data_IF_079701617916
#
_entry.id   IF_079701617916
#
_cell.length_a   1.000
_cell.length_b   1.000
_cell.length_c   1.000
_cell.angle_alpha   90.00
_cell.angle_beta   90.00
_cell.angle_gamma   90.00
#
_symmetry.space_group_name_H-M   'P 1'
#
loop_
_entity.id
_entity.type
_entity.pdbx_description
1 polymer ?
#
# COMPACT_ATOMS: atom_id res chain seq x y z
N UNK A 1 -28.23 15.03 -17.01
CA UNK A 1 -27.82 15.52 -16.30
C UNK A 1 -28.34 15.11 -14.52
N UNK A 2 -27.50 14.62 -13.52
CA UNK A 2 -27.96 14.52 -11.85
C UNK A 2 -28.39 15.56 -11.86
N UNK A 3 -29.25 15.60 -10.97
CA UNK A 3 -29.70 16.87 -10.43
C UNK A 3 -28.27 16.42 -8.86
N UNK A 4 -27.81 17.66 -8.63
CA UNK A 4 -26.65 17.85 -7.65
C UNK A 4 -25.12 18.04 -8.43
N UNK A 5 -25.23 17.99 -9.57
CA UNK A 5 -24.09 18.00 -10.11
C UNK A 5 -23.08 19.37 -10.45
N UNK A 6 -24.20 20.09 -9.98
CA UNK A 6 -23.52 21.75 -9.95
C UNK A 6 -23.01 22.03 -8.77
N UNK A 7 -23.80 21.87 -7.96
CA UNK A 7 -23.51 21.47 -6.48
C UNK A 7 -22.41 21.03 -6.56
N UNK A 8 -21.81 19.78 -6.17
CA UNK A 8 -20.44 19.34 -6.55
C UNK A 8 -19.27 19.91 -7.11
N UNK A 9 -19.50 20.49 -8.37
CA UNK A 9 -18.94 21.10 -9.58
C UNK A 9 -18.56 22.67 -8.34
N UNK A 10 -19.13 23.45 -7.93
CA UNK A 10 -19.10 24.47 -7.27
C UNK A 10 -18.47 23.88 -5.95
N UNK A 11 -18.70 22.98 -5.15
CA UNK A 11 -18.06 23.01 -3.82
C UNK A 11 -16.54 22.88 -4.35
N UNK A 12 -16.22 22.06 -5.00
CA UNK A 12 -14.75 21.36 -5.75
C UNK A 12 -14.25 22.68 -5.99
N UNK A 13 -14.64 23.77 -7.18
CA UNK A 13 -14.03 25.15 -7.16
C UNK A 13 -13.82 25.99 -6.25
N UNK A 14 -14.63 25.46 -5.20
CA UNK A 14 -13.98 26.55 -3.85
C UNK A 14 -13.18 25.87 -2.78
N UNK A 15 -12.64 24.84 -3.06
CA UNK A 15 -12.52 23.76 -2.11
C UNK A 15 -10.58 23.29 -2.33
N UNK A 16 -10.13 22.57 -1.56
CA UNK A 16 -8.66 22.34 -2.08
C UNK A 16 -9.01 20.94 -2.05
N UNK A 17 -8.88 20.36 -3.62
CA UNK A 17 -8.76 18.87 -3.04
C UNK A 17 -7.28 18.10 -3.15
N UNK A 18 -7.27 17.71 -2.20
CA UNK A 18 -6.56 16.34 -1.86
C UNK A 18 -6.48 15.19 -2.49
N UNK A 19 -5.96 14.45 -2.86
CA UNK A 19 -5.95 13.02 -3.52
C UNK A 19 -4.54 12.15 -3.08
N UNK A 20 -4.78 11.29 -1.85
CA UNK A 20 -3.63 10.28 -1.47
C UNK A 20 -3.87 9.25 -2.38
N UNK A 21 -2.36 8.99 -2.38
CA UNK A 21 -2.21 7.53 -3.35
C UNK A 21 -2.52 7.12 -4.61
N UNK A 22 -3.14 8.27 -5.44
CA UNK A 22 -4.06 8.10 -6.92
C UNK A 22 -3.82 7.28 -7.15
N UNK A 23 -2.85 6.32 -7.42
CA UNK A 23 -1.65 4.92 -7.94
C UNK A 23 -2.83 3.53 -7.51
N UNK A 24 -3.35 3.97 -6.47
CA UNK A 24 -3.70 2.52 -6.20
C UNK A 24 -5.09 2.11 -6.79
N UNK A 25 -5.52 3.53 -7.94
CA UNK A 25 -6.47 3.01 -8.21
C UNK A 25 -6.43 2.28 -9.35
N UNK A 26 -7.76 1.79 -10.05
CA UNK A 26 -7.55 1.20 -11.84
C UNK A 26 -7.67 2.46 -12.75
N UNK A 27 -6.86 2.20 -13.84
CA UNK A 27 -6.06 3.16 -15.00
C UNK A 27 -7.54 3.56 -15.40
N UNK A 28 -9.05 2.77 -15.32
CA UNK A 28 -9.85 3.69 -15.89
C UNK A 28 -10.14 4.99 -14.79
N UNK A 29 -10.50 4.45 -13.62
CA UNK A 29 -10.99 5.46 -12.17
C UNK A 29 -10.37 6.81 -12.56
N UNK A 30 -8.27 6.14 -12.50
CA UNK A 30 -7.26 7.52 -12.63
C UNK A 30 -7.84 8.29 -13.96
N UNK A 31 -7.90 7.72 -14.71
CA UNK A 31 -8.06 8.65 -16.07
C UNK A 31 -9.53 9.86 -15.94
N UNK A 32 -10.25 9.30 -15.08
CA UNK A 32 -11.61 9.74 -14.34
C UNK A 32 -11.37 10.85 -14.08
N UNK A 33 -10.00 10.65 -12.83
CA UNK A 33 -9.72 11.54 -11.89
C UNK A 33 -9.35 12.58 -12.66
N UNK A 34 -7.78 12.27 -13.12
CA UNK A 34 -7.23 13.08 -14.07
C UNK A 34 -8.01 14.06 -14.69
N UNK A 35 -9.10 13.45 -15.39
CA UNK A 35 -10.43 14.44 -16.25
C UNK A 35 -10.82 15.63 -15.33
N UNK A 36 -11.33 14.85 -14.31
CA UNK A 36 -11.77 15.58 -13.09
C UNK A 36 -11.00 16.90 -12.25
N UNK A 37 -9.52 16.16 -12.01
CA UNK A 37 -8.70 17.51 -11.96
C UNK A 37 -8.70 18.68 -12.54
N UNK A 38 -8.58 18.51 -14.19
CA UNK A 38 -8.05 19.29 -15.09
C UNK A 38 -9.35 20.30 -14.86
N UNK A 39 -10.67 19.79 -15.07
CA UNK A 39 -12.18 20.56 -14.84
C UNK A 39 -11.79 21.38 -13.60
N UNK A 40 -11.61 20.92 -12.72
CA UNK A 40 -11.24 21.53 -11.29
C UNK A 40 -10.45 22.76 -11.48
N UNK A 41 -9.05 22.96 -12.06
CA UNK A 41 -8.48 23.80 -12.28
C UNK A 41 -9.13 24.79 -13.28
N UNK A 42 -9.61 24.40 -14.34
CA UNK A 42 -10.00 25.00 -15.25
C UNK A 42 -11.50 25.82 -14.78
N UNK A 43 -11.67 25.67 -13.40
CA UNK A 43 -12.65 26.64 -12.83
C UNK A 43 -12.09 27.24 -12.23
N UNK A 44 -10.98 26.90 -11.56
CA UNK A 44 -10.04 28.18 -11.00
C UNK A 44 -9.86 27.34 -9.34
N UNK A 45 -10.22 26.28 -9.59
CA UNK A 45 -10.08 25.32 -8.19
C UNK A 45 -8.51 24.99 -8.15
N UNK A 46 -8.33 24.02 -6.92
CA UNK A 46 -6.87 23.89 -6.36
C UNK A 46 -6.93 22.00 -6.44
N UNK A 47 -5.80 21.53 -7.02
CA UNK A 47 -5.77 20.22 -5.94
C UNK A 47 -4.30 20.16 -5.75
N UNK A 48 -4.31 18.92 -4.75
CA UNK A 48 -2.73 18.48 -4.54
C UNK A 48 -2.75 17.00 -4.88
N UNK A 49 -1.91 16.00 -5.38
CA UNK A 49 -1.79 14.48 -5.36
C UNK A 49 -0.38 14.36 -4.64
N UNK A 50 -0.90 13.36 -3.39
CA UNK A 50 0.23 12.97 -2.45
C UNK A 50 0.57 12.09 -2.22
N UNK A 51 1.75 11.24 -2.82
CA UNK A 51 1.98 9.45 -2.76
C UNK A 51 3.59 9.35 -2.65
N UNK A 52 3.41 8.23 -1.97
CA UNK A 52 5.29 7.67 -1.85
C UNK A 52 5.57 7.24 -3.18
N UNK A 53 4.62 6.90 -4.09
CA UNK A 53 5.51 6.10 -5.68
C UNK A 53 4.49 6.88 -6.33
N UNK A 54 5.22 7.91 -7.43
CA UNK A 54 4.98 8.29 -8.42
C UNK A 54 5.10 7.85 -10.04
N UNK A 55 4.15 6.74 -10.58
CA UNK A 55 4.49 6.43 -11.76
C UNK A 55 5.17 7.13 -12.54
N UNK A 56 6.02 7.00 -13.72
CA UNK A 56 6.03 7.89 -14.81
C UNK A 56 5.37 7.99 -15.79
N UNK A 57 4.08 6.57 -15.60
CA UNK A 57 3.15 6.93 -16.78
C UNK A 57 2.13 7.68 -16.62
N UNK A 58 2.12 7.66 -14.74
CA UNK A 58 1.09 8.67 -14.97
C UNK A 58 1.36 9.95 -14.85
N UNK A 59 2.38 10.33 -14.95
CA UNK A 59 3.20 12.49 -15.25
C UNK A 59 2.27 11.91 -16.79
N UNK A 60 2.84 11.24 -17.77
CA UNK A 60 2.38 10.54 -18.90
C UNK A 60 0.72 11.03 -19.66
N UNK A 61 0.02 10.45 -18.07
CA UNK A 61 -1.23 10.08 -18.30
C UNK A 61 -1.57 11.48 -18.35
N UNK A 62 -1.51 12.51 -17.18
CA UNK A 62 -1.89 13.97 -17.05
C UNK A 62 -1.33 14.90 -17.99
N UNK A 63 -0.13 14.95 -18.80
CA UNK A 63 0.48 15.26 -19.81
C UNK A 63 -1.16 15.08 -21.04
N UNK A 64 -1.29 13.80 -21.10
CA UNK A 64 -1.99 13.73 -22.78
C UNK A 64 -3.65 14.42 -22.07
N UNK A 65 -3.85 14.18 -20.85
CA UNK A 65 -5.10 15.36 -20.80
C UNK A 65 -5.10 16.62 -20.14
N UNK A 66 -4.04 17.34 -20.51
CA UNK A 66 -3.78 18.26 -20.48
C UNK A 66 -3.57 18.90 -19.11
N UNK A 67 -2.64 18.32 -18.19
CA UNK A 67 -2.55 18.62 -17.73
C UNK A 67 -0.76 18.70 -17.29
N UNK A 68 -0.30 20.08 -17.66
CA UNK A 68 1.66 19.98 -17.96
C UNK A 68 1.78 20.30 -16.76
N UNK A 69 3.17 19.92 -16.03
CA UNK A 69 3.93 20.57 -15.15
C UNK A 69 4.75 21.47 -15.34
N UNK A 70 4.81 22.58 -14.64
CA UNK A 70 4.77 24.02 -14.68
C UNK A 70 3.71 24.86 -14.89
N UNK A 71 2.55 24.33 -15.54
CA UNK A 71 1.76 24.95 -16.52
C UNK A 71 0.20 25.07 -15.65
N UNK A 72 0.23 23.56 -15.27
CA UNK A 72 -1.24 23.48 -14.46
C UNK A 72 -0.61 22.64 -13.05
N UNK A 73 0.31 21.85 -12.55
CA UNK A 73 1.06 21.57 -11.49
C UNK A 73 2.26 21.97 -11.26
N UNK A 74 2.94 22.05 -10.24
CA UNK A 74 4.77 21.69 -9.71
C UNK A 74 4.87 20.37 -9.12
N UNK A 75 5.70 19.58 -9.49
CA UNK A 75 6.08 18.24 -9.14
C UNK A 75 7.20 18.65 -7.83
N UNK A 76 7.03 18.17 -6.66
CA UNK A 76 7.80 17.92 -5.68
C UNK A 76 8.30 16.68 -5.24
N UNK A 77 9.78 16.47 -5.97
CA UNK A 77 10.15 14.84 -5.55
C UNK A 77 10.98 14.92 -3.86
N UNK A 78 10.17 14.40 -3.27
CA UNK A 78 11.14 14.56 -1.35
C UNK A 78 12.33 13.12 -1.85
N UNK A 79 12.33 12.85 -2.31
CA UNK A 79 13.64 11.76 -2.82
C UNK A 79 15.10 12.01 -2.68
N UNK A 80 14.87 13.52 -3.11
CA UNK A 80 16.01 14.30 -3.92
C UNK A 80 17.22 14.06 -2.51
N UNK A 81 18.31 14.09 -2.76
CA UNK A 81 19.46 14.01 -1.54
C UNK A 81 19.25 14.65 -0.24
N UNK A 82 18.71 16.18 -0.67
CA UNK A 82 18.43 16.77 0.63
C UNK A 82 17.49 16.48 1.51
N UNK A 83 16.50 15.18 1.26
CA UNK A 83 15.55 15.05 2.47
C UNK A 83 16.23 14.01 2.41
N UNK A 84 17.00 13.28 1.94
CA UNK A 84 17.58 11.63 2.60
C UNK A 84 17.70 11.66 3.87
N UNK A 85 17.21 11.29 4.80
CA UNK A 85 16.92 10.97 6.27
C UNK A 85 18.00 9.59 6.79
N UNK A 86 17.74 9.07 5.34
CA UNK A 86 18.77 7.25 6.32
C UNK A 86 19.68 6.92 5.11
N UNK A 87 21.16 6.80 5.22
CA UNK A 87 22.08 6.09 4.16
C UNK A 87 21.98 4.79 4.12
N UNK A 88 21.60 4.15 5.43
CA UNK A 88 21.51 2.74 5.21
C UNK A 88 20.23 1.84 4.58
N UNK A 89 20.67 0.86 3.98
CA UNK A 89 19.85 -0.37 3.50
C UNK A 89 18.59 -0.57 4.42
N UNK A 90 17.52 -0.22 4.50
CA UNK A 90 16.55 -0.87 5.60
C UNK A 90 15.97 -2.91 5.18
N UNK A 91 16.37 -3.36 3.79
CA UNK A 91 15.68 -4.38 3.84
C UNK A 91 17.01 -5.16 3.05
N UNK A 92 17.07 -6.69 3.50
CA UNK A 92 17.72 -7.42 2.46
C UNK A 92 16.88 -8.12 2.09
N UNK A 93 17.27 -8.67 0.70
CA UNK A 93 15.95 -9.06 -0.39
C UNK A 93 17.08 -10.45 -0.74
N UNK A 94 15.67 -11.47 -0.77
CA UNK A 94 16.15 -12.46 -1.44
C UNK A 94 15.34 -12.86 -2.41
N UNK A 95 15.38 -13.38 -3.84
CA UNK A 95 14.49 -13.66 -4.75
C UNK A 95 14.87 -15.18 -5.04
N UNK A 96 13.77 -15.89 -4.56
CA UNK A 96 13.62 -18.00 -4.68
C UNK A 96 12.43 -18.04 -5.59
N UNK A 97 12.49 -18.81 -6.84
CA UNK A 97 11.94 -19.38 -8.19
C UNK A 97 11.24 -20.61 -7.58
N UNK A 98 10.87 -20.53 -6.27
CA UNK A 98 9.86 -21.64 -6.07
C UNK A 98 8.32 -20.85 -5.33
N UNK A 99 7.80 -21.80 -4.54
CA UNK A 99 6.94 -21.25 -3.38
C UNK A 99 7.35 -21.02 -2.34
N UNK A 100 6.74 -20.48 -1.64
CA UNK A 100 6.27 -19.89 0.10
C UNK A 100 6.80 -20.90 0.18
N UNK A 101 7.75 -21.37 1.43
CA UNK A 101 8.27 -22.15 1.94
C UNK A 101 7.83 -21.98 3.65
N UNK A 102 6.72 -22.69 3.83
CA UNK A 102 6.43 -22.97 4.88
C UNK A 102 6.96 -23.13 6.10
N UNK A 103 7.96 -24.24 5.77
CA UNK A 103 8.63 -24.77 7.13
C UNK A 103 9.36 -23.63 7.52
N UNK A 104 10.19 -22.59 6.99
CA UNK A 104 11.11 -21.87 7.27
C UNK A 104 10.50 -20.41 7.60
N UNK A 105 9.15 -20.53 7.36
CA UNK A 105 8.03 -19.33 8.06
C UNK A 105 7.62 -19.89 10.03
N UNK A 106 7.32 -20.68 9.11
CA UNK A 106 6.90 -21.67 10.96
C UNK A 106 8.08 -21.54 11.63
N UNK A 107 9.46 -21.94 11.66
CA UNK A 107 10.72 -22.08 11.93
C UNK A 107 10.88 -20.29 12.71
N UNK A 108 10.86 -19.29 11.89
CA UNK A 108 11.12 -17.96 11.69
C UNK A 108 9.94 -17.28 12.78
N UNK A 109 8.54 -17.77 12.60
CA UNK A 109 7.28 -17.21 13.34
C UNK A 109 7.39 -17.64 14.24
N UNK A 110 8.67 -18.64 15.06
CA UNK A 110 8.33 -19.33 16.64
C UNK A 110 9.38 -18.31 17.33
N UNK A 111 10.17 -16.93 16.63
CA UNK A 111 11.37 -16.10 17.18
C UNK A 111 11.11 -14.46 17.06
N UNK A 112 10.31 -14.89 15.65
CA UNK A 112 10.07 -13.37 15.09
C UNK A 112 8.35 -13.26 14.91
N UNK A 113 8.33 -11.84 14.77
CA UNK A 113 7.07 -11.42 13.38
C UNK A 113 7.01 -11.73 12.16
N UNK A 114 6.29 -12.55 11.32
CA UNK A 114 6.61 -12.99 10.15
C UNK A 114 5.25 -12.50 9.55
N UNK A 115 5.05 -11.60 8.53
CA UNK A 115 4.32 -11.19 7.44
C UNK A 115 4.46 -11.86 5.87
N UNK A 116 3.57 -12.68 5.95
CA UNK A 116 3.33 -13.64 4.30
C UNK A 116 2.03 -12.93 3.77
N UNK A 117 2.75 -12.16 2.43
CA UNK A 117 1.72 -11.31 1.42
C UNK A 117 1.39 -12.61 0.64
N UNK A 118 -0.04 -12.69 0.44
CA UNK A 118 -0.45 -13.28 -1.09
C UNK A 118 -0.68 -13.02 -1.77
N UNK A 119 -1.28 -12.67 -3.32
CA UNK A 119 -1.99 -12.23 -4.29
C UNK A 119 -3.29 -12.68 -4.20
N UNK A 120 -3.83 -13.64 -3.54
CA UNK A 120 -4.86 -14.47 -3.65
C UNK A 120 -5.75 -14.76 -2.69
N UNK A 121 -6.31 -14.41 -2.13
CA UNK A 121 -7.48 -14.69 -0.99
C UNK A 121 -7.43 -16.24 -1.06
N UNK A 122 -7.75 -17.03 -2.31
CA UNK A 122 -7.27 -18.35 -2.21
C UNK A 122 -6.25 -18.92 -1.78
N UNK A 123 -4.77 -18.63 -1.81
CA UNK A 123 -3.90 -18.72 -1.69
C UNK A 123 -3.29 -17.98 -0.10
N UNK A 124 -3.73 -17.41 0.39
CA UNK A 124 -4.02 -16.57 1.95
C UNK A 124 -4.46 -17.95 2.44
N UNK A 125 -5.87 -18.23 2.22
CA UNK A 125 -6.32 -19.38 2.96
C UNK A 125 -5.53 -20.63 3.13
N UNK A 126 -5.62 -21.26 1.83
CA UNK A 126 -4.36 -22.34 1.39
C UNK A 126 -3.29 -22.71 2.73
N UNK A 127 -2.38 -21.46 2.51
CA UNK A 127 -1.61 -21.41 3.55
C UNK A 127 -1.82 -21.55 4.77
N UNK A 128 -2.50 -20.49 5.30
CA UNK A 128 -3.43 -20.54 6.45
C UNK A 128 -3.59 -22.00 7.61
N UNK A 129 -4.45 -22.50 6.70
CA UNK A 129 -4.92 -23.93 6.99
C UNK A 129 -3.82 -24.86 6.94
N UNK A 130 -3.27 -25.07 6.64
CA UNK A 130 -1.70 -25.59 6.63
C UNK A 130 -0.64 -25.41 7.65
N UNK A 131 -0.73 -23.89 8.10
CA UNK A 131 0.11 -23.50 9.24
C UNK A 131 -0.86 -24.05 10.62
N UNK A 132 -2.02 -23.52 10.47
CA UNK A 132 -3.01 -23.44 11.48
C UNK A 132 -2.75 -25.18 12.35
N UNK A 133 -2.32 -26.60 11.49
CA UNK A 133 -2.18 -27.40 11.79
C UNK A 133 -1.48 -27.80 13.02
N UNK A 134 -0.24 -26.15 12.47
CA UNK A 134 1.34 -26.70 13.54
C UNK A 134 1.41 -25.57 13.99
N UNK A 135 0.91 -24.36 14.37
CA UNK A 135 1.30 -23.85 15.06
C UNK A 135 -0.65 -22.77 15.68
N UNK A 136 -0.33 -22.62 16.59
CA UNK A 136 -1.69 -21.68 16.90
C UNK A 136 -1.39 -20.14 17.54
N UNK A 137 0.08 -19.71 16.61
CA UNK A 137 0.70 -18.28 16.41
C UNK A 137 0.39 -18.12 15.41
N UNK A 138 -0.76 -18.21 14.69
CA UNK A 138 -1.06 -17.60 12.87
C UNK A 138 -2.43 -17.18 12.96
N UNK A 139 -1.94 -15.70 11.99
CA UNK A 139 -3.72 -15.27 11.78
C UNK A 139 -3.61 -14.85 10.48
N UNK A 140 -4.82 -14.52 9.98
CA UNK A 140 -5.40 -14.51 9.13
C UNK A 140 -6.03 -12.97 8.74
N UNK A 141 -5.77 -12.22 7.50
CA UNK A 141 -5.77 -10.89 7.27
C UNK A 141 -6.72 -10.82 5.70
N UNK A 142 -8.07 -10.95 4.92
CA UNK A 142 -7.94 -10.29 3.65
C UNK A 142 -9.29 -10.38 3.67
N UNK A 143 -9.58 -9.47 2.53
CA UNK A 143 -10.76 -8.49 1.91
C UNK A 143 -12.47 -9.21 2.01
N UNK A 144 -12.24 -10.37 1.91
CA UNK A 144 -13.42 -11.29 1.92
C UNK A 144 -14.21 -11.05 3.49
N UNK A 145 -13.69 -10.76 4.39
CA UNK A 145 -14.20 -10.55 5.66
C UNK A 145 -15.20 -9.68 5.75
N UNK A 146 -16.42 -9.61 6.62
CA UNK A 146 -17.40 -8.69 6.62
C UNK A 146 -16.52 -7.40 7.38
N UNK A 147 -17.33 -6.40 7.18
CA UNK A 147 -16.74 -4.85 7.63
C UNK A 147 -16.33 -5.08 9.42
N UNK A 148 -16.91 -5.45 10.04
CA UNK A 148 -17.09 -5.57 11.54
C UNK A 148 -15.63 -6.29 11.92
N UNK A 149 -15.54 -7.91 11.54
CA UNK A 149 -14.85 -8.58 11.60
C UNK A 149 -13.42 -8.31 11.39
N UNK A 150 -13.57 -7.37 10.30
CA UNK A 150 -11.89 -6.92 8.79
C UNK A 150 -11.05 -6.00 10.10
N UNK A 151 -12.46 -5.17 10.99
CA UNK A 151 -11.43 -3.79 11.35
C UNK A 151 -11.15 -4.13 12.66
N UNK A 152 -11.76 -5.62 13.27
CA UNK A 152 -11.31 -6.22 14.68
C UNK A 152 -9.91 -6.56 14.19
N UNK A 153 -9.63 -7.16 12.89
CA UNK A 153 -8.02 -7.97 12.07
C UNK A 153 -7.52 -6.86 12.18
N UNK A 154 -7.53 -5.79 11.48
CA UNK A 154 -6.96 -4.71 10.94
C UNK A 154 -6.49 -3.70 12.73
N UNK A 155 -7.17 -4.08 13.48
CA UNK A 155 -6.75 -3.42 15.01
C UNK A 155 -5.88 -4.12 16.02
N UNK A 156 -6.07 -5.92 15.12
CA UNK A 156 -5.50 -6.96 15.86
C UNK A 156 -4.25 -7.05 15.38
N UNK A 157 -4.13 -6.87 13.91
CA UNK A 157 -2.86 -7.20 13.55
C UNK A 157 -1.55 -5.53 13.80
N UNK A 158 -2.21 -4.79 13.81
CA UNK A 158 -1.80 -3.09 14.39
C UNK A 158 -0.86 -3.48 15.25
N UNK A 159 -1.63 -3.89 16.57
CA UNK A 159 -1.27 -3.90 18.02
C UNK A 159 -0.19 -5.40 17.74
N UNK A 160 -1.12 -6.51 17.20
CA UNK A 160 0.49 -7.43 16.95
C UNK A 160 1.69 -6.85 17.01
N UNK A 161 1.87 -6.37 15.66
CA UNK A 161 3.28 -5.24 14.92
C UNK A 161 4.12 -4.80 16.13
N UNK A 162 3.08 -4.07 17.23
CA UNK A 162 3.65 -2.97 18.15
C UNK A 162 4.15 -4.20 18.92
N UNK A 163 3.97 -5.01 18.78
CA UNK A 163 4.13 -5.85 20.73
C UNK A 163 5.54 -6.73 20.55
N UNK A 164 5.89 -6.87 19.41
CA UNK A 164 7.68 -7.28 19.33
C UNK A 164 7.05 -8.93 19.81
N UNK A 165 6.02 -9.46 19.80
CA UNK A 165 5.56 -10.77 20.23
C UNK A 165 6.08 -11.90 18.98
N UNK A 166 6.63 -12.82 19.24
CA UNK A 166 6.40 -13.54 17.57
C UNK A 166 5.23 -14.80 17.70
N UNK A 167 4.84 -14.72 16.02
CA UNK A 167 4.20 -15.12 15.35
C UNK A 167 4.05 -15.01 13.63
N UNK A 168 2.79 -15.17 13.24
CA UNK A 168 2.66 -14.98 12.06
C UNK A 168 1.70 -14.53 11.68
N UNK A 169 1.55 -13.48 10.51
CA UNK A 169 0.36 -12.76 9.64
C UNK A 169 0.01 -13.41 8.42
N UNK A 170 -0.72 -13.94 7.91
CA UNK A 170 -1.05 -14.17 7.04
C UNK A 170 -2.09 -12.79 5.84
N UNK A 171 -1.64 -12.48 5.05
CA UNK A 171 -2.54 -11.63 4.35
C UNK A 171 -2.30 -11.47 2.59
N UNK A 172 -3.33 -10.74 2.24
CA UNK A 172 -3.30 -10.21 1.17
C UNK A 172 -2.86 -8.69 0.78
N UNK A 173 -2.99 -8.34 -0.71
CA UNK A 173 -3.09 -6.79 -0.69
C UNK A 173 -3.62 -5.42 0.32
N UNK A 174 -4.20 -6.29 1.05
CA UNK A 174 -5.37 -5.16 2.12
C UNK A 174 -4.25 -4.84 2.42
N UNK A 175 -3.35 -4.90 3.11
CA UNK A 175 -2.13 -4.92 4.05
C UNK A 175 -0.93 -3.32 3.61
N UNK A 176 -1.01 -3.21 2.38
CA UNK A 176 -0.37 -2.39 1.00
C UNK A 176 -0.76 -1.08 1.91
N UNK A 177 -1.99 -0.79 1.56
CA UNK A 177 -2.68 -0.02 1.81
C UNK A 177 -3.11 0.65 3.46
N UNK A 178 -3.09 1.49 3.81
CA UNK A 178 -3.77 2.10 4.97
C UNK A 178 -3.47 1.54 6.56
N UNK A 179 -2.67 0.72 6.52
CA UNK A 179 -2.24 0.17 7.97
C UNK A 179 -1.01 0.77 8.31
N UNK A 180 -0.55 0.98 9.57
CA UNK A 180 0.52 1.26 9.76
C UNK A 180 1.06 0.02 10.64
N UNK A 181 1.62 -0.96 10.02
CA UNK A 181 2.09 -2.04 10.43
C UNK A 181 4.00 -2.06 10.37
N UNK A 182 4.37 -3.15 11.24
CA UNK A 182 6.13 -3.03 11.19
C UNK A 182 6.57 -4.30 11.46
N UNK A 183 6.84 -5.58 10.30
CA UNK A 183 7.07 -6.43 11.06
C UNK A 183 8.92 -6.37 10.63
N UNK A 184 9.16 -7.83 11.07
CA UNK A 184 11.07 -7.98 11.08
C UNK A 184 11.16 -9.27 9.38
N UNK A 185 10.42 -9.61 9.38
CA UNK A 185 10.51 -10.56 8.38
C UNK A 185 9.02 -10.64 7.16
N UNK A 186 9.27 -10.27 5.94
CA UNK A 186 8.27 -10.44 5.13
C UNK A 186 8.70 -11.47 3.70
N UNK A 187 7.75 -12.43 4.01
CA UNK A 187 7.47 -13.52 2.37
C UNK A 187 6.43 -12.50 1.63
N UNK A 188 6.81 -12.70 0.75
CA UNK A 188 5.98 -12.08 -0.66
C UNK A 188 5.76 -13.11 -1.66
N UNK A 189 4.54 -13.07 -2.62
CA UNK A 189 4.52 -13.80 -4.10
C UNK A 189 5.46 -11.98 -4.85
N UNK A 190 5.70 -12.37 -5.89
CA UNK A 190 5.50 -11.72 -7.16
C UNK A 190 5.04 -10.77 -7.04
N UNK A 191 5.30 -9.69 -7.27
CA UNK A 191 3.74 -8.84 -7.64
C UNK A 191 4.46 -7.05 -8.48
N UNK A 192 3.79 -6.31 -8.93
CA UNK A 192 4.14 -5.12 -9.50
C UNK A 192 5.00 -4.65 -8.45
N UNK A 193 6.07 -3.66 -9.64
CA UNK A 193 7.32 -2.49 -8.34
C UNK A 193 7.01 -1.90 -7.10
N UNK A 194 5.27 -1.58 -7.65
CA UNK A 194 4.85 -0.40 -7.17
C UNK A 194 3.86 -1.24 -5.48
N UNK A 195 3.36 -2.71 -5.80
CA UNK A 195 3.06 -2.92 -4.96
C UNK A 195 3.93 -3.69 -4.06
N UNK A 196 5.61 -4.37 -4.39
CA UNK A 196 6.19 -4.69 -3.51
C UNK A 196 7.21 -3.55 -3.20
N UNK A 197 7.45 -2.46 -2.86
CA UNK A 197 7.80 -1.46 -2.69
C UNK A 197 6.65 -0.62 -1.11
N UNK A 198 5.17 -0.99 -1.49
CA UNK A 198 4.81 -0.52 -0.57
C UNK A 198 4.47 -1.71 0.65
N UNK A 199 4.25 -2.97 0.14
CA UNK A 199 4.81 -4.54 1.06
C UNK A 199 6.39 -4.31 1.67
N UNK A 200 7.36 -3.84 1.46
CA UNK A 200 8.18 -3.58 1.74
C UNK A 200 7.89 -2.69 2.75
N UNK A 201 7.54 -1.52 2.78
CA UNK A 201 7.19 -0.72 3.69
C UNK A 201 6.26 -1.20 4.95
N UNK A 202 6.18 -2.24 5.16
CA UNK A 202 5.38 -2.88 6.09
C UNK A 202 6.85 -3.98 7.06
N UNK A 203 8.04 -4.07 6.61
CA UNK A 203 8.81 -4.82 7.04
C UNK A 203 9.88 -3.48 7.65
N UNK A 204 10.58 -3.75 8.52
CA UNK A 204 11.76 -3.05 8.80
C UNK A 204 11.33 -1.49 8.80
N UNK A 205 10.43 -0.96 8.85
CA UNK A 205 9.62 0.48 8.22
C UNK A 205 10.55 1.35 9.21
N UNK A 206 10.68 1.21 10.81
CA UNK A 206 10.93 2.17 11.25
C UNK A 206 12.99 1.82 11.47
N UNK A 207 13.25 1.20 10.54
CA UNK A 207 14.68 1.05 10.56
C UNK A 207 15.68 0.73 12.00
N UNK A 208 14.90 -0.56 12.56
CA UNK A 208 15.33 -0.63 13.62
C UNK A 208 16.34 -1.77 14.10
N UNK A 209 16.49 -2.27 12.70
CA UNK A 209 17.01 -3.71 12.68
C UNK A 209 18.51 -3.30 10.99
N UNK A 210 19.62 -3.59 11.22
CA UNK A 210 20.38 -3.07 9.73
C UNK A 210 20.42 -4.60 9.81
N UNK A 211 19.93 -4.64 8.09
CA UNK A 211 19.30 -5.96 7.66
C UNK A 211 21.21 -6.99 7.52
#
# INVERSE_FOLDING_TARGET
KALGTEILAATLKYSKLILDEIQAYEPRVIATIIYGLKTIQEMGGYFAIITATFPPVLKKFMEKYGLSEGMQYQFKDFTEKEYQLDQFPRHKIQIEKSEINIERILEQGSTKNVLVICNTVSKAQKIYKEMQERTENVELLHSCYIRRDRAFLEEKIMLFSESEKPGIWITTQIVEASLDIDFDILYTEMCTADSLLQRMGRCNRKGRYVP
#
